data_IF_711580755887
#
_entry.id   IF_711580755887
#
_cell.length_a   1.000
_cell.length_b   1.000
_cell.length_c   1.000
_cell.angle_alpha   90.00
_cell.angle_beta   90.00
_cell.angle_gamma   90.00
#
_symmetry.space_group_name_H-M   'P 1'
#
loop_
_entity.id
_entity.type
_entity.pdbx_description
1 polymer ?
#
# COMPACT_ATOMS: atom_id res chain seq x y z
N UNK A 1 0.79 19.06 9.36
CA UNK A 1 -0.45 19.82 8.70
C UNK A 1 -0.88 18.67 7.54
N UNK A 2 -0.33 18.67 6.82
CA UNK A 2 -0.75 17.96 5.29
C UNK A 2 -0.72 16.63 5.92
N UNK A 3 -0.13 15.75 6.17
CA UNK A 3 -0.08 13.94 6.05
C UNK A 3 -1.14 13.99 7.40
N UNK A 4 -2.08 14.46 8.67
CA UNK A 4 -2.27 14.17 9.78
C UNK A 4 -3.77 15.10 9.56
N UNK A 5 -3.75 16.61 10.03
CA UNK A 5 -4.62 16.93 10.17
C UNK A 5 -5.90 17.55 9.10
N UNK A 6 -5.17 16.99 8.05
CA UNK A 6 -6.62 17.00 6.98
C UNK A 6 -6.78 15.94 6.65
N UNK A 7 -6.24 14.57 7.41
CA UNK A 7 -6.98 13.12 7.25
C UNK A 7 -7.89 13.77 8.19
N UNK A 8 -7.36 13.97 9.95
CA UNK A 8 -8.28 14.34 10.86
C UNK A 8 -9.63 15.00 10.50
N UNK A 9 -9.51 15.95 9.66
CA UNK A 9 -10.38 16.90 9.58
C UNK A 9 -11.32 16.63 8.31
N UNK A 10 -11.02 15.81 7.41
CA UNK A 10 -11.99 14.65 6.27
C UNK A 10 -12.90 14.00 7.03
N UNK A 11 -12.52 13.29 8.44
CA UNK A 11 -13.55 12.10 9.49
C UNK A 11 -14.40 12.87 10.32
N UNK A 12 -13.73 14.36 10.23
CA UNK A 12 -14.84 15.11 11.75
C UNK A 12 -15.22 16.53 11.19
N UNK A 13 -15.02 16.70 9.82
CA UNK A 13 -15.93 17.74 9.56
C UNK A 13 -16.29 18.16 8.02
N UNK A 14 -15.36 16.91 7.45
CA UNK A 14 -16.11 16.49 5.93
C UNK A 14 -14.92 16.49 4.86
N UNK A 15 -14.83 16.10 3.82
CA UNK A 15 -14.00 16.20 2.73
C UNK A 15 -14.82 16.62 1.56
N UNK A 16 -13.89 17.43 0.66
CA UNK A 16 -14.51 18.18 -0.64
C UNK A 16 -14.18 17.30 -1.61
N UNK A 17 -13.39 16.27 -1.92
CA UNK A 17 -13.37 15.04 -2.69
C UNK A 17 -12.38 14.10 -2.26
N UNK A 18 -12.68 12.49 -2.86
CA UNK A 18 -11.92 12.02 -3.20
C UNK A 18 -10.57 11.81 -4.21
N UNK A 19 -10.32 13.02 -4.85
CA UNK A 19 -8.93 12.93 -6.02
C UNK A 19 -7.69 13.24 -5.03
N UNK A 20 -7.02 12.71 -5.17
CA UNK A 20 -5.54 13.12 -5.30
C UNK A 20 -5.14 14.36 -5.16
N UNK A 21 -4.43 15.53 -4.46
CA UNK A 21 -4.02 16.04 -4.69
C UNK A 21 -2.49 16.34 -5.29
N UNK A 22 -2.40 17.08 -6.11
CA UNK A 22 -1.07 16.81 -6.82
C UNK A 22 0.22 17.82 -6.04
N UNK A 23 -0.05 18.38 -5.10
CA UNK A 23 0.58 19.51 -3.91
C UNK A 23 0.21 20.16 -2.96
N UNK A 24 0.34 20.11 -1.93
CA UNK A 24 0.21 20.54 -0.68
C UNK A 24 -0.80 22.51 -1.33
N UNK A 25 -1.44 22.96 -0.81
CA UNK A 25 -1.97 24.42 -1.06
C UNK A 25 -2.89 24.69 -2.21
N UNK A 26 -3.15 22.77 -3.17
CA UNK A 26 -3.99 23.22 -4.47
C UNK A 26 -5.44 23.35 -3.81
N UNK A 27 -6.29 24.27 -3.77
CA UNK A 27 -7.83 24.04 -3.53
C UNK A 27 -8.91 23.50 -4.18
N UNK A 28 -8.57 22.65 -4.92
CA UNK A 28 -9.49 22.05 -5.56
C UNK A 28 -9.91 20.39 -5.81
N UNK A 29 -8.26 20.35 -4.19
CA UNK A 29 -8.19 18.43 -4.85
C UNK A 29 -8.22 18.04 -3.04
N UNK A 30 -8.59 17.19 -2.98
CA UNK A 30 -8.20 16.24 -1.49
C UNK A 30 -8.36 17.15 -0.53
N UNK A 31 -9.13 18.85 -0.06
CA UNK A 31 -9.00 19.44 1.42
C UNK A 31 -10.18 18.42 1.49
N UNK A 32 -10.34 19.47 3.19
CA UNK A 32 -11.42 19.23 3.97
C UNK A 32 -12.16 20.52 3.71
N UNK A 33 -13.45 19.96 3.76
CA UNK A 33 -14.70 20.77 3.48
C UNK A 33 -15.70 20.69 4.38
N UNK A 34 -16.61 21.81 5.31
CA UNK A 34 -17.06 21.45 6.46
C UNK A 34 -18.73 21.43 6.20
N UNK A 35 -19.05 22.00 4.61
CA UNK A 35 -20.50 22.44 4.59
C UNK A 35 -20.98 23.94 5.09
N UNK A 36 -20.06 24.62 5.89
CA UNK A 36 -20.52 25.77 6.48
C UNK A 36 -19.84 27.05 5.50
N UNK A 37 -20.63 27.70 4.46
CA UNK A 37 -19.97 28.49 3.79
C UNK A 37 -18.71 29.66 3.98
N UNK A 38 -18.94 29.88 4.87
CA UNK A 38 -18.58 30.90 5.68
C UNK A 38 -16.89 30.63 6.14
N UNK A 39 -16.50 29.70 6.13
CA UNK A 39 -15.76 28.66 6.92
C UNK A 39 -14.96 28.15 5.68
N UNK A 40 -15.68 27.62 4.61
CA UNK A 40 -15.06 26.74 3.61
C UNK A 40 -14.45 27.83 2.50
N UNK A 41 -15.12 28.70 2.36
CA UNK A 41 -15.16 30.24 1.69
C UNK A 41 -13.64 31.44 2.05
N UNK A 42 -13.58 30.96 3.55
CA UNK A 42 -12.41 31.63 3.70
C UNK A 42 -11.20 30.88 3.70
N UNK A 43 -11.14 29.53 3.78
CA UNK A 43 -10.63 28.81 3.22
C UNK A 43 -9.76 27.97 2.39
N UNK A 44 -10.84 27.74 1.43
CA UNK A 44 -10.66 27.17 -0.27
C UNK A 44 -11.16 28.41 -1.37
N UNK A 45 -11.86 29.55 -1.26
CA UNK A 45 -11.78 30.69 -1.71
C UNK A 45 -12.97 30.01 -2.29
N UNK A 46 -13.44 31.09 -3.36
CA UNK A 46 -14.59 30.85 -4.38
C UNK A 46 -14.25 29.45 -5.14
N UNK A 47 -15.16 28.00 -4.87
CA UNK A 47 -15.05 27.11 -5.50
C UNK A 47 -16.28 26.74 -6.88
N UNK A 48 -16.75 28.10 -7.27
CA UNK A 48 -18.24 28.34 -8.32
C UNK A 48 -17.16 27.80 -9.64
N UNK A 49 -16.10 27.96 -9.92
CA UNK A 49 -15.47 27.64 -10.71
C UNK A 49 -14.96 26.59 -11.18
N UNK A 50 -15.17 25.40 -10.33
CA UNK A 50 -14.17 24.24 -10.23
C UNK A 50 -14.88 23.20 -10.89
N UNK A 51 -14.39 22.36 -11.85
CA UNK A 51 -15.04 21.37 -12.63
C UNK A 51 -16.00 20.82 -12.22
N UNK A 52 -17.21 20.65 -13.20
CA UNK A 52 -18.49 19.76 -12.67
C UNK A 52 -18.12 18.30 -12.20
N UNK A 53 -17.00 17.39 -12.52
CA UNK A 53 -16.22 16.22 -11.98
C UNK A 53 -16.08 16.24 -10.46
N UNK A 54 -15.61 17.72 -10.15
CA UNK A 54 -15.13 17.77 -8.68
C UNK A 54 -16.34 18.11 -7.43
N UNK A 55 -17.55 18.71 -8.55
CA UNK A 55 -18.61 19.43 -7.65
C UNK A 55 -19.38 18.52 -7.37
N UNK A 56 -19.39 17.32 -8.19
CA UNK A 56 -20.26 16.26 -8.32
C UNK A 56 -19.56 15.14 -7.77
N UNK A 57 -18.50 14.88 -7.28
CA UNK A 57 -17.31 13.72 -6.45
C UNK A 57 -18.02 12.91 -5.28
N UNK A 58 -18.27 11.48 -5.59
CA UNK A 58 -19.10 10.94 -4.63
C UNK A 58 -18.58 11.23 -3.13
N UNK A 59 -17.00 11.50 -3.25
CA UNK A 59 -16.25 11.69 -2.08
C UNK A 59 -16.67 12.87 -1.22
N UNK A 60 -17.32 13.62 -1.68
CA UNK A 60 -17.68 15.02 -1.31
C UNK A 60 -18.89 14.88 0.27
N UNK A 61 -18.48 15.10 1.36
CA UNK A 61 -18.81 14.85 2.12
C UNK A 61 -19.36 16.12 3.53
N UNK A 62 -19.82 16.65 3.92
CA UNK A 62 -20.02 17.45 4.97
C UNK A 62 -20.77 16.99 6.04
N UNK A 63 -20.07 17.18 7.14
CA UNK A 63 -20.51 17.26 8.70
C UNK A 63 -20.71 18.45 9.52
N UNK A 64 -21.13 19.31 8.96
CA UNK A 64 -20.89 20.46 9.79
C UNK A 64 -20.16 20.74 10.85
N UNK A 65 -19.03 20.47 10.84
CA UNK A 65 -18.65 20.20 12.54
C UNK A 65 -18.97 19.64 13.46
N UNK A 66 -19.95 18.83 13.48
CA UNK A 66 -21.16 18.40 14.46
C UNK A 66 -20.00 17.57 14.75
N UNK A 67 -19.62 15.97 14.73
CA UNK A 67 -18.62 15.18 15.11
C UNK A 67 -17.42 15.86 16.03
N UNK A 68 -16.82 17.16 15.14
CA UNK A 68 -15.13 17.57 15.48
C UNK A 68 -15.75 18.63 16.70
N UNK A 69 -16.82 19.33 17.04
CA UNK A 69 -17.25 20.34 18.24
C UNK A 69 -17.98 19.06 19.51
N UNK A 70 -18.43 17.97 19.38
CA UNK A 70 -18.96 16.97 19.67
C UNK A 70 -17.62 16.34 21.14
N UNK A 71 -16.50 16.28 19.78
CA UNK A 71 -15.01 15.55 20.56
C UNK A 71 -14.53 16.66 21.08
N UNK A 72 -14.63 17.90 21.08
CA UNK A 72 -14.06 18.75 21.61
C UNK A 72 -14.62 18.98 23.09
N UNK A 73 -15.96 19.18 23.05
CA UNK A 73 -17.08 19.06 24.11
C UNK A 73 -16.34 18.10 25.25
N UNK A 74 -16.43 16.86 24.59
CA UNK A 74 -16.21 15.63 25.60
C UNK A 74 -14.69 15.64 25.92
N UNK A 75 -13.66 15.99 25.23
CA UNK A 75 -12.56 16.28 25.57
C UNK A 75 -12.33 16.96 27.29
N UNK A 76 -13.05 18.36 27.28
CA UNK A 76 -13.09 18.94 28.19
C UNK A 76 -13.77 18.37 29.24
N UNK A 77 -14.81 17.59 28.90
CA UNK A 77 -15.74 16.85 30.05
C UNK A 77 -14.99 16.08 30.65
N UNK A 78 -14.57 15.38 29.82
CA UNK A 78 -13.45 13.81 30.29
C UNK A 78 -12.68 14.65 31.47
N UNK A 79 -11.59 16.03 31.13
CA UNK A 79 -10.56 16.77 31.68
C UNK A 79 -10.81 17.00 32.54
N UNK A 80 -12.11 17.29 33.01
CA UNK A 80 -12.83 17.75 34.46
C UNK A 80 -12.97 16.46 35.30
N UNK A 81 -13.33 15.43 34.54
CA UNK A 81 -13.98 15.08 35.96
C UNK A 81 -12.99 13.62 35.82
N UNK A 82 -12.38 13.04 35.16
CA UNK A 82 -11.38 11.76 34.81
C UNK A 82 -9.81 12.61 34.07
N UNK A 83 -8.66 13.01 34.78
CA UNK A 83 -7.35 13.26 34.30
C UNK A 83 -7.18 12.39 33.91
N UNK A 84 -6.42 11.37 34.49
CA UNK A 84 -6.06 9.93 34.23
C UNK A 84 -6.75 9.31 32.61
N UNK A 85 -8.01 9.34 32.69
CA UNK A 85 -8.75 8.56 31.97
C UNK A 85 -8.21 9.55 30.54
N UNK A 86 -8.72 10.53 30.74
CA UNK A 86 -8.43 11.72 29.70
C UNK A 86 -6.62 11.59 29.01
N UNK A 87 -6.18 11.72 29.84
CA UNK A 87 -4.87 11.42 29.37
C UNK A 87 -4.41 10.13 28.65
N UNK A 88 -4.84 8.94 29.36
CA UNK A 88 -4.61 7.55 28.40
C UNK A 88 -5.50 7.71 26.96
N UNK A 89 -6.16 8.63 26.95
CA UNK A 89 -7.22 8.73 25.70
C UNK A 89 -6.34 9.63 25.16
N UNK A 90 -5.97 10.61 25.50
CA UNK A 90 -4.33 11.63 24.60
C UNK A 90 -3.51 10.75 24.24
N UNK A 91 -2.69 9.79 25.47
CA UNK A 91 -1.50 9.37 24.58
C UNK A 91 -1.99 8.19 23.47
N UNK A 92 -2.95 7.85 23.61
CA UNK A 92 -3.56 6.96 22.67
C UNK A 92 -3.42 7.78 21.20
N UNK A 93 -4.53 8.13 21.39
CA UNK A 93 -4.85 9.68 20.23
C UNK A 93 -3.25 10.31 19.39
N UNK A 94 -2.43 10.43 20.57
CA UNK A 94 -1.16 11.40 19.91
C UNK A 94 -0.29 10.40 19.26
N UNK A 95 -0.13 8.60 19.80
CA UNK A 95 1.29 7.89 19.61
C UNK A 95 0.58 6.91 18.41
N UNK A 96 -0.72 6.88 18.17
CA UNK A 96 -1.37 6.34 16.68
C UNK A 96 -1.35 6.95 15.54
N UNK A 97 -2.00 8.53 16.00
CA UNK A 97 -1.52 10.00 15.12
C UNK A 97 -0.25 10.70 14.78
N UNK A 98 -0.20 11.77 15.29
CA UNK A 98 1.06 12.42 15.03
C UNK A 98 2.34 11.85 15.68
N UNK A 99 2.37 10.83 16.28
CA UNK A 99 3.70 9.74 16.50
C UNK A 99 4.11 9.10 15.45
N UNK A 100 2.62 8.59 14.79
CA UNK A 100 2.71 7.63 13.38
C UNK A 100 3.63 8.63 12.33
N UNK A 101 3.05 9.56 12.31
CA UNK A 101 3.72 10.35 10.91
C UNK A 101 5.22 10.64 11.09
N UNK A 102 5.59 11.06 12.60
CA UNK A 102 7.35 11.22 12.86
C UNK A 102 7.86 9.66 12.40
N UNK A 103 7.81 8.80 13.23
CA UNK A 103 8.27 7.25 12.96
C UNK A 103 7.97 6.96 11.02
N UNK A 104 6.72 7.17 10.56
CA UNK A 104 6.78 6.43 9.12
C UNK A 104 7.19 7.37 8.38
N UNK A 105 7.83 8.70 8.79
CA UNK A 105 8.43 9.83 8.02
C UNK A 105 8.40 9.86 6.58
N UNK A 106 6.98 9.68 6.08
CA UNK A 106 6.35 9.43 4.75
C UNK A 106 6.65 10.96 4.04
N UNK A 107 7.38 11.07 2.63
CA UNK A 107 6.84 12.31 1.79
C UNK A 107 5.20 12.35 1.78
N UNK A 108 5.13 13.61 1.61
CA UNK A 108 3.99 14.43 1.63
C UNK A 108 3.46 13.95 0.23
N UNK A 109 3.93 13.87 -0.82
CA UNK A 109 3.76 13.22 -2.24
C UNK A 109 3.85 11.97 -2.15
N UNK A 110 3.03 11.15 -2.31
CA UNK A 110 2.63 9.99 -2.64
C UNK A 110 1.73 9.55 -3.67
N UNK A 111 1.49 8.44 -4.58
CA UNK A 111 1.07 7.72 -5.36
C UNK A 111 -0.68 7.29 -4.72
N UNK A 112 -1.07 7.66 -3.52
CA UNK A 112 -2.22 7.36 -2.97
C UNK A 112 -2.15 7.98 -1.78
N UNK A 113 -3.43 8.29 -1.00
CA UNK A 113 -3.54 8.57 0.54
C UNK A 113 -3.47 7.75 1.27
N UNK A 114 -3.10 8.17 1.84
CA UNK A 114 -2.26 6.75 3.45
C UNK A 114 -3.45 7.19 4.60
N UNK A 115 -4.52 8.07 4.79
CA UNK A 115 -5.25 8.58 5.70
C UNK A 115 -5.56 7.02 6.83
N UNK A 116 -5.98 5.69 6.62
CA UNK A 116 -5.28 4.40 7.47
C UNK A 116 -4.47 4.42 8.30
N UNK A 117 -3.58 4.91 8.01
CA UNK A 117 -2.60 4.87 8.87
C UNK A 117 -2.42 5.37 10.12
N UNK A 118 -3.49 6.13 10.75
CA UNK A 118 -3.99 6.93 11.83
C UNK A 118 -5.38 7.10 12.17
N UNK A 119 -5.77 5.60 11.71
CA UNK A 119 -7.58 5.12 12.29
C UNK A 119 -7.41 4.76 13.71
N UNK A 120 -5.92 4.44 13.91
CA UNK A 120 -6.15 4.36 15.99
C UNK A 120 -6.31 5.89 16.49
N UNK A 121 -6.12 6.99 15.76
CA UNK A 121 -6.28 8.33 16.60
C UNK A 121 -7.56 9.11 16.71
N UNK A 122 -7.99 8.86 14.99
CA UNK A 122 -9.47 8.55 15.14
C UNK A 122 -10.27 7.93 15.83
N UNK A 123 -10.14 6.98 16.15
CA UNK A 123 -10.57 6.00 16.45
C UNK A 123 -10.97 6.29 18.27
N UNK A 124 -9.31 6.88 18.45
CA UNK A 124 -9.66 7.40 20.13
C UNK A 124 -10.28 8.74 20.43
N UNK A 125 -9.96 9.48 18.97
CA UNK A 125 -11.07 10.95 19.28
C UNK A 125 -12.80 10.40 19.09
N UNK A 126 -13.39 9.24 18.49
CA UNK A 126 -14.27 8.64 18.65
C UNK A 126 -14.52 8.53 20.36
N UNK A 127 -13.97 8.09 21.14
CA UNK A 127 -14.12 8.10 22.59
C UNK A 127 -14.43 9.59 23.25
N UNK A 128 -13.79 10.44 22.77
CA UNK A 128 -14.34 11.96 23.19
C UNK A 128 -15.63 12.42 22.51
N UNK A 129 -16.30 12.05 21.26
CA UNK A 129 -17.37 12.31 20.90
C UNK A 129 -18.37 11.54 21.89
N UNK A 130 -18.27 10.15 22.53
CA UNK A 130 -18.84 9.88 23.30
C UNK A 130 -19.28 10.69 24.43
N UNK A 131 -18.09 11.03 24.99
CA UNK A 131 -17.71 11.55 26.30
C UNK A 131 -18.36 13.26 26.16
N UNK A 132 -18.71 13.80 25.01
CA UNK A 132 -19.14 14.64 24.35
C UNK A 132 -21.05 14.95 24.87
N UNK A 133 -21.52 13.89 23.63
CA UNK A 133 -22.67 13.38 24.19
C UNK A 133 -23.44 13.06 25.96
N UNK A 134 -22.44 12.30 26.51
CA UNK A 134 -22.25 12.57 27.84
C UNK A 134 -22.40 13.89 28.41
N UNK A 135 -21.90 14.60 28.02
CA UNK A 135 -21.55 16.40 28.59
C UNK A 135 -22.64 17.17 28.13
N UNK A 136 -23.22 17.31 26.76
CA UNK A 136 -24.77 17.48 26.76
C UNK A 136 -26.05 17.01 27.43
N UNK A 137 -26.05 15.70 27.85
CA UNK A 137 -26.78 14.75 28.91
C UNK A 137 -26.39 15.92 30.77
N UNK A 138 -25.35 15.87 30.98
CA UNK A 138 -25.38 16.25 32.03
C UNK A 138 -25.70 17.97 32.00
N UNK A 139 -25.35 19.02 31.31
CA UNK A 139 -25.44 20.32 30.99
C UNK A 139 -27.05 20.04 30.63
N UNK A 140 -27.65 19.72 29.70
CA UNK A 140 -28.91 20.26 29.38
C UNK A 140 -30.19 19.50 30.90
N UNK A 141 -29.68 17.76 31.40
CA UNK A 141 -30.52 17.89 32.04
C UNK A 141 -30.30 18.37 33.82
N UNK A 142 -29.31 18.77 33.88
CA UNK A 142 -29.00 20.00 35.04
C UNK A 142 -29.84 21.36 35.07
N UNK A 143 -29.83 21.84 33.67
CA UNK A 143 -30.27 23.07 33.78
C UNK A 143 -31.78 23.31 33.29
N UNK A 144 -32.62 21.94 32.90
CA UNK A 144 -33.50 21.24 32.69
C UNK A 144 -34.65 21.05 34.46
N UNK A 145 -33.20 20.95 35.32
CA UNK A 145 -33.36 20.40 36.67
C UNK A 145 -34.01 19.00 36.83
N UNK A 146 -33.72 18.17 35.85
CA UNK A 146 -34.51 17.04 35.82
C UNK A 146 -35.82 16.81 35.77
N UNK A 147 -36.61 17.72 35.69
CA UNK A 147 -38.48 17.66 35.29
C UNK A 147 -38.55 16.60 34.81
N UNK A 148 -38.21 16.31 33.85
CA UNK A 148 -38.18 14.99 32.49
C UNK A 148 -37.06 13.94 32.51
N UNK A 149 -37.12 13.01 32.80
CA UNK A 149 -35.74 13.05 33.11
C UNK A 149 -35.28 11.84 31.87
N UNK A 150 -36.63 11.33 31.56
CA UNK A 150 -36.79 10.20 30.80
C UNK A 150 -37.03 10.93 28.87
N UNK A 151 -37.64 11.66 28.85
CA UNK A 151 -37.98 12.72 27.58
C UNK A 151 -36.58 12.97 27.39
N UNK A 152 -35.89 14.30 28.27
CA UNK A 152 -35.01 14.79 27.69
C UNK A 152 -33.91 13.96 27.55
N UNK A 153 -33.44 12.84 28.12
CA UNK A 153 -32.50 11.79 27.58
C UNK A 153 -33.01 11.06 26.47
N UNK A 154 -34.17 10.66 26.21
CA UNK A 154 -34.83 10.34 24.90
C UNK A 154 -34.34 10.93 23.91
N UNK A 155 -34.60 12.14 23.68
CA UNK A 155 -34.41 13.43 23.06
C UNK A 155 -32.92 13.64 22.67
N UNK A 156 -32.15 13.75 24.07
CA UNK A 156 -30.52 13.88 23.77
C UNK A 156 -30.24 12.93 22.83
N UNK A 157 -30.24 11.47 23.07
CA UNK A 157 -29.77 10.34 22.41
C UNK A 157 -30.08 10.81 20.83
N UNK A 158 -31.35 10.68 20.87
CA UNK A 158 -31.74 11.18 19.33
C UNK A 158 -30.97 12.07 18.16
N UNK A 159 -30.82 13.53 19.11
CA UNK A 159 -29.99 14.01 18.63
C UNK A 159 -28.69 13.91 18.04
N UNK A 160 -27.86 13.17 19.32
CA UNK A 160 -26.74 12.96 19.61
C UNK A 160 -26.66 11.87 18.38
N UNK A 161 -27.50 10.97 17.89
CA UNK A 161 -27.69 9.65 16.81
C UNK A 161 -27.90 10.22 15.70
N UNK A 162 -28.00 11.63 15.48
CA UNK A 162 -27.94 12.51 14.30
C UNK A 162 -27.13 12.81 13.81
N UNK A 163 -26.04 12.63 14.39
CA UNK A 163 -24.84 13.22 13.63
C UNK A 163 -23.91 11.41 13.15
N UNK A 164 -23.95 10.54 13.93
CA UNK A 164 -23.60 9.23 13.35
C UNK A 164 -24.16 8.81 11.93
N UNK A 165 -25.58 8.89 12.01
CA UNK A 165 -26.56 8.92 10.96
C UNK A 165 -26.52 9.51 9.75
N UNK A 166 -26.31 11.12 9.82
CA UNK A 166 -25.71 12.22 8.85
C UNK A 166 -23.92 11.60 8.21
N UNK A 167 -23.56 11.00 9.11
CA UNK A 167 -22.05 10.49 8.52
C UNK A 167 -22.25 9.38 7.58
N UNK A 168 -23.46 8.27 7.95
CA UNK A 168 -23.29 7.29 7.21
C UNK A 168 -24.38 7.30 5.90
N UNK A 169 -25.13 8.45 6.11
CA UNK A 169 -25.74 8.41 4.64
C UNK A 169 -25.01 9.72 3.93
N UNK A 170 -23.90 10.43 4.40
CA UNK A 170 -23.09 10.87 3.48
C UNK A 170 -21.99 9.87 2.81
N UNK A 171 -21.81 8.84 3.70
CA UNK A 171 -20.54 8.13 3.37
C UNK A 171 -20.92 7.13 2.58
N UNK A 172 -22.57 6.95 2.80
CA UNK A 172 -22.75 5.73 1.92
C UNK A 172 -22.38 5.34 0.24
N UNK A 173 -22.74 6.25 -0.70
CA UNK A 173 -22.35 5.97 -2.07
C UNK A 173 -20.85 5.79 -2.46
N UNK A 174 -19.79 6.19 -1.35
CA UNK A 174 -18.05 6.65 -1.79
C UNK A 174 -17.73 5.17 -0.57
N UNK A 175 -18.24 4.85 0.30
CA UNK A 175 -18.40 3.39 1.02
C UNK A 175 -19.08 1.93 -0.16
N UNK A 176 -19.32 1.71 -0.78
CA UNK A 176 -20.21 1.06 -1.35
C UNK A 176 -19.44 0.35 -2.48
N UNK A 177 -19.29 -0.53 -2.12
CA UNK A 177 -17.73 -1.85 -2.82
C UNK A 177 -18.40 -2.33 -3.86
N UNK A 178 -19.99 -2.68 -4.21
CA UNK A 178 -20.96 -4.03 -4.51
C UNK A 178 -20.36 -3.99 -5.53
N UNK A 179 -20.44 -3.24 -6.35
CA UNK A 179 -20.15 -3.52 -8.07
C UNK A 179 -18.40 -3.69 -8.33
N UNK A 180 -17.30 -3.17 -7.57
CA UNK A 180 -15.97 -2.91 -7.58
C UNK A 180 -15.35 -4.00 -8.11
N UNK A 181 -15.64 -5.20 -9.38
CA UNK A 181 -14.97 -5.80 -10.17
C UNK A 181 -14.13 -5.81 -10.51
N UNK A 182 -13.38 -4.68 -10.89
CA UNK A 182 -12.15 -4.20 -11.63
C UNK A 182 -10.85 -4.85 -11.65
N UNK A 183 -10.71 -4.97 -10.01
CA UNK A 183 -9.27 -6.08 -9.60
C UNK A 183 -9.27 -7.33 -9.92
N UNK A 184 -10.91 -8.78 -9.94
CA UNK A 184 -11.13 -9.72 -10.05
C UNK A 184 -11.34 -9.67 -11.83
N UNK A 185 -11.48 -9.02 -12.46
CA UNK A 185 -11.45 -8.74 -13.68
C UNK A 185 -10.03 -8.56 -14.47
N UNK A 186 -9.41 -7.81 -14.26
CA UNK A 186 -8.05 -7.73 -14.20
C UNK A 186 -7.34 -9.33 -13.85
N UNK A 187 -7.68 -9.57 -13.03
CA UNK A 187 -7.05 -10.92 -12.73
C UNK A 187 -6.94 -12.49 -13.41
N UNK A 188 -8.32 -12.72 -13.29
CA UNK A 188 -8.98 -13.61 -14.61
C UNK A 188 -8.07 -13.13 -16.03
N UNK A 189 -8.49 -11.69 -16.43
CA UNK A 189 -7.51 -11.77 -17.62
C UNK A 189 -6.24 -12.02 -17.84
N UNK A 190 -5.46 -11.43 -16.67
CA UNK A 190 -4.27 -12.18 -16.18
C UNK A 190 -4.10 -13.60 -16.25
N UNK A 191 -5.04 -14.20 -15.87
CA UNK A 191 -4.49 -15.57 -15.89
C UNK A 191 -4.92 -16.10 -17.00
N UNK A 192 -5.93 -15.97 -17.48
CA UNK A 192 -6.34 -16.69 -18.87
C UNK A 192 -5.54 -16.13 -20.05
N UNK A 193 -4.47 -15.53 -19.82
CA UNK A 193 -3.25 -15.30 -21.14
C UNK A 193 -2.25 -15.54 -20.75
N UNK A 194 -2.21 -16.19 -19.75
CA UNK A 194 -1.22 -17.40 -19.47
C UNK A 194 -1.50 -18.89 -20.01
N UNK A 195 -0.46 -19.41 -20.78
CA UNK A 195 -0.51 -21.33 -21.11
C UNK A 195 -0.89 -21.94 -19.91
N UNK A 196 -0.98 -22.84 -20.04
CA UNK A 196 -1.27 -24.23 -19.47
C UNK A 196 0.04 -24.59 -18.54
N UNK A 197 -0.28 -24.50 -17.36
CA UNK A 197 0.96 -24.85 -16.42
C UNK A 197 1.93 -23.73 -16.56
N UNK A 198 1.76 -22.07 -16.87
CA UNK A 198 2.60 -21.74 -17.08
C UNK A 198 3.07 -20.81 -16.12
N UNK A 199 4.21 -19.99 -15.98
CA UNK A 199 4.92 -19.15 -14.84
C UNK A 199 4.22 -17.45 -14.74
N UNK A 200 3.40 -16.87 -14.62
CA UNK A 200 3.31 -15.62 -14.04
C UNK A 200 4.05 -15.11 -13.35
N UNK A 201 5.48 -13.94 -13.79
CA UNK A 201 5.79 -13.17 -12.99
C UNK A 201 4.83 -11.87 -13.07
N UNK A 202 4.84 -11.02 -11.52
CA UNK A 202 4.44 -10.21 -11.16
C UNK A 202 5.57 -9.33 -10.68
N UNK A 203 5.52 -7.99 -10.00
CA UNK A 203 5.78 -7.16 -8.78
C UNK A 203 5.13 -6.19 -7.88
N UNK A 204 5.24 -6.69 -6.85
CA UNK A 204 3.84 -5.68 -5.37
C UNK A 204 3.02 -6.73 -5.17
N UNK A 205 2.16 -6.16 -4.82
CA UNK A 205 0.90 -6.52 -4.15
C UNK A 205 -0.14 -6.49 -4.79
N UNK A 206 0.11 -5.22 -5.74
CA UNK A 206 -1.43 -4.52 -6.16
C UNK A 206 -1.49 -5.82 -7.41
N UNK A 207 -0.29 -6.47 -8.17
CA UNK A 207 -0.54 -7.31 -9.01
C UNK A 207 -0.92 -8.45 -8.62
N UNK A 208 0.04 -8.95 -7.85
CA UNK A 208 0.02 -10.16 -6.96
C UNK A 208 -1.12 -10.58 -6.52
N UNK A 209 -1.86 -10.04 -5.54
CA UNK A 209 -2.87 -10.27 -4.50
C UNK A 209 -4.38 -10.69 -5.06
N UNK A 210 -4.79 -9.54 -6.16
CA UNK A 210 -5.83 -10.52 -6.78
C UNK A 210 -5.90 -11.39 -7.54
N UNK A 211 -4.93 -11.95 -7.96
CA UNK A 211 -4.52 -13.10 -8.65
C UNK A 211 -4.86 -14.08 -7.67
N UNK A 212 -3.90 -14.20 -6.66
CA UNK A 212 -4.24 -15.16 -5.50
C UNK A 212 -5.38 -15.04 -5.12
N UNK A 213 -6.41 -14.32 -5.14
CA UNK A 213 -7.49 -14.42 -4.91
C UNK A 213 -8.54 -15.26 -5.68
N UNK A 214 -8.28 -14.75 -7.11
CA UNK A 214 -9.00 -15.22 -8.32
C UNK A 214 -8.76 -17.13 -8.18
N UNK A 215 -7.49 -17.22 -7.63
CA UNK A 215 -6.98 -18.45 -7.44
C UNK A 215 -7.85 -19.17 -6.19
N UNK A 216 -7.32 -18.54 -5.17
CA UNK A 216 -7.99 -19.76 -3.79
C UNK A 216 -9.19 -19.48 -3.45
N UNK A 217 -10.09 -18.25 -4.48
CA UNK A 217 -11.33 -18.00 -3.76
C UNK A 217 -12.36 -18.65 -5.03
N UNK A 218 -12.03 -17.95 -6.24
CA UNK A 218 -12.85 -18.30 -7.55
C UNK A 218 -12.67 -19.99 -8.25
N UNK A 219 -11.14 -20.21 -7.73
CA UNK A 219 -10.75 -21.46 -8.66
C UNK A 219 -10.40 -20.91 -10.20
N UNK A 220 -10.07 -19.87 -10.08
CA UNK A 220 -9.44 -19.36 -11.65
C UNK A 220 -8.18 -20.13 -11.89
N UNK A 221 -7.90 -20.76 -13.04
CA UNK A 221 -6.36 -21.22 -13.41
C UNK A 221 -5.34 -21.23 -12.02
N UNK A 222 -5.68 -22.54 -11.30
CA UNK A 222 -5.40 -23.38 -9.90
C UNK A 222 -3.90 -23.76 -10.75
N UNK A 223 -3.86 -23.83 -12.34
CA UNK A 223 -3.04 -24.65 -12.60
C UNK A 223 -1.37 -23.75 -13.25
N UNK A 224 -1.50 -22.11 -13.01
CA UNK A 224 -0.83 -21.28 -13.43
C UNK A 224 -0.29 -21.04 -12.32
N UNK A 225 1.15 -20.58 -12.37
CA UNK A 225 1.89 -20.53 -10.90
C UNK A 225 2.60 -19.45 -11.02
N UNK A 226 1.84 -18.11 -10.04
CA UNK A 226 1.97 -17.12 -9.56
C UNK A 226 3.63 -16.59 -8.91
N UNK A 227 4.74 -16.11 -9.76
CA UNK A 227 5.62 -16.00 -8.88
C UNK A 227 5.82 -14.53 -8.47
N UNK A 228 5.93 -13.69 -7.26
CA UNK A 228 6.18 -12.26 -6.86
C UNK A 228 7.85 -12.16 -6.72
N UNK A 229 8.03 -11.35 -7.68
CA UNK A 229 9.54 -10.88 -7.33
C UNK A 229 10.08 -9.98 -5.90
N UNK A 230 9.26 -9.26 -5.87
CA UNK A 230 9.33 -8.20 -4.59
C UNK A 230 9.40 -9.49 -3.32
N UNK A 231 8.25 -10.41 -3.24
CA UNK A 231 8.56 -11.17 -2.62
C UNK A 231 9.84 -12.77 -2.41
N UNK A 232 10.19 -12.88 -3.75
CA UNK A 232 11.48 -13.55 -4.18
C UNK A 232 12.78 -12.89 -3.37
N UNK A 233 12.73 -11.66 -2.43
CA UNK A 233 13.50 -11.06 -2.04
C UNK A 233 13.48 -12.16 -0.21
N UNK A 234 12.72 -13.18 -0.09
CA UNK A 234 12.42 -13.47 1.41
C UNK A 234 12.98 -15.15 0.66
N UNK A 235 13.28 -15.51 1.87
CA UNK A 235 13.83 -16.82 2.14
C UNK A 235 12.19 -17.77 2.08
N UNK A 236 11.40 -17.24 2.78
CA UNK A 236 9.78 -18.22 2.77
C UNK A 236 9.67 -18.67 1.65
N UNK A 237 9.02 -17.38 0.73
CA UNK A 237 8.69 -17.11 -0.63
C UNK A 237 9.53 -18.52 -1.63
N UNK A 238 10.68 -18.20 -1.56
CA UNK A 238 12.07 -18.72 -2.47
C UNK A 238 11.44 -20.56 -2.05
N UNK A 239 11.12 -20.45 -0.75
CA UNK A 239 11.09 -22.02 -0.10
C UNK A 239 9.68 -22.25 -0.84
N UNK A 240 8.42 -22.13 -1.20
CA UNK A 240 7.33 -21.96 -1.13
C UNK A 240 7.04 -22.34 -2.68
N UNK A 241 8.10 -21.51 -3.24
CA UNK A 241 7.92 -21.95 -5.50
C UNK A 241 8.54 -22.88 -5.41
N UNK A 242 9.42 -24.05 -4.81
CA UNK A 242 10.11 -25.25 -4.37
C UNK A 242 9.11 -26.39 -4.39
N UNK A 243 7.92 -26.13 -3.79
CA UNK A 243 6.89 -26.92 -3.97
C UNK A 243 5.84 -26.64 -4.79
N UNK A 244 4.90 -27.65 -5.23
CA UNK A 244 3.94 -28.00 -6.02
C UNK A 244 2.48 -26.90 -4.68
N UNK A 245 2.22 -26.11 -5.76
CA UNK A 245 0.65 -25.56 -5.03
C UNK A 245 -0.53 -25.62 -6.01
N UNK A 246 -1.60 -25.93 -5.63
CA UNK A 246 -2.88 -26.06 -6.15
C UNK A 246 -2.97 -27.33 -7.71
N UNK A 247 -2.85 -26.95 -8.42
CA UNK A 247 -2.35 -27.64 -9.64
C UNK A 247 -1.20 -27.07 -10.25
N UNK A 248 -0.31 -26.02 -10.26
CA UNK A 248 0.36 -25.62 -10.67
C UNK A 248 1.98 -26.60 -10.06
N UNK A 249 2.97 -26.97 -10.81
CA UNK A 249 4.31 -27.29 -11.09
C UNK A 249 5.20 -26.05 -10.10
N UNK A 250 5.95 -27.01 -9.56
CA UNK A 250 7.39 -26.52 -8.78
C UNK A 250 8.21 -25.63 -9.55
N UNK A 251 8.38 -24.54 -9.66
CA UNK A 251 9.54 -23.90 -10.29
C UNK A 251 10.83 -24.37 -10.18
N UNK A 252 11.32 -24.68 -11.46
CA UNK A 252 12.76 -25.22 -11.91
C UNK A 252 13.58 -24.56 -10.80
N UNK A 253 13.98 -24.18 -9.60
CA UNK A 253 15.09 -23.01 -9.15
C UNK A 253 15.77 -24.54 -8.64
N UNK A 254 17.11 -24.21 -9.31
CA UNK A 254 18.41 -25.04 -8.94
C UNK A 254 19.11 -24.75 -7.84
N UNK A 255 18.71 -23.35 -6.61
CA UNK A 255 19.68 -22.95 -6.05
C UNK A 255 19.49 -23.71 -4.62
N UNK A 256 20.80 -23.80 -3.86
CA UNK A 256 20.20 -24.66 -2.59
C UNK A 256 19.61 -23.65 -1.67
N UNK A 257 19.00 -24.33 -0.23
CA UNK A 257 18.49 -23.50 0.63
C UNK A 257 19.61 -22.59 1.23
N UNK A 258 20.88 -23.53 1.65
CA UNK A 258 21.80 -22.26 1.92
C UNK A 258 22.20 -20.95 1.56
N UNK A 259 21.98 -20.95 0.13
CA UNK A 259 22.18 -19.95 -0.56
C UNK A 259 21.12 -18.39 -0.45
N UNK A 260 19.78 -19.16 -0.65
CA UNK A 260 18.92 -18.35 -0.12
C UNK A 260 18.56 -17.92 1.46
N UNK A 261 19.14 -18.54 2.46
CA UNK A 261 18.52 -17.85 3.75
C UNK A 261 18.50 -16.79 4.14
N UNK A 262 18.11 -15.62 4.56
CA UNK A 262 18.32 -14.77 4.89
C UNK A 262 19.03 -14.56 5.40
N UNK A 263 20.53 -13.50 5.62
CA UNK A 263 21.67 -13.52 6.20
C UNK A 263 22.66 -13.71 4.94
N UNK A 264 22.41 -14.40 4.27
CA UNK A 264 23.72 -15.85 3.65
C UNK A 264 24.05 -14.82 1.88
N UNK A 265 22.64 -14.67 1.27
CA UNK A 265 22.92 -14.02 0.26
C UNK A 265 22.31 -12.90 -0.44
N UNK A 266 21.63 -11.82 0.84
CA UNK A 266 21.05 -10.77 0.58
C UNK A 266 21.38 -9.85 -0.67
N UNK A 267 22.99 -9.59 -0.44
CA UNK A 267 23.85 -8.90 -1.60
C UNK A 267 24.71 -9.73 -2.16
N UNK A 268 24.48 -9.47 -3.70
CA UNK A 268 25.24 -10.71 -4.67
C UNK A 268 26.27 -9.62 -5.13
N UNK A 269 27.59 -9.71 -5.04
CA UNK A 269 28.48 -9.11 -5.35
C UNK A 269 28.60 -9.36 -6.99
N UNK A 270 29.00 -8.27 -7.85
CA UNK A 270 29.39 -8.70 -8.83
C UNK A 270 30.93 -8.49 -9.47
N UNK A 271 31.59 -9.15 -9.80
CA UNK A 271 33.04 -8.98 -9.98
C UNK A 271 33.28 -9.36 -11.88
N UNK A 272 33.32 -8.28 -12.16
CA UNK A 272 32.63 -7.42 -13.37
C UNK A 272 34.10 -7.15 -14.13
N UNK A 273 35.00 -8.09 -14.29
CA UNK A 273 36.42 -7.17 -15.23
C UNK A 273 36.74 -6.49 -16.58
N UNK A 274 35.73 -7.85 -17.49
CA UNK A 274 36.10 -7.18 -18.74
C UNK A 274 34.39 -6.89 -19.41
N UNK A 275 33.48 -6.71 -19.01
CA UNK A 275 32.00 -5.87 -19.74
C UNK A 275 32.00 -7.14 -20.69
N UNK A 276 32.58 -8.33 -20.34
CA UNK A 276 31.81 -9.41 -21.57
C UNK A 276 30.56 -10.25 -21.39
N UNK A 277 30.36 -10.57 -22.40
CA UNK A 277 28.77 -11.30 -22.04
C UNK A 277 29.10 -12.57 -21.96
N UNK A 278 28.82 -13.41 -21.00
CA UNK A 278 29.13 -14.30 -20.19
C UNK A 278 27.54 -15.51 -20.20
N UNK A 279 27.53 -16.57 -20.87
CA UNK A 279 26.63 -17.49 -20.64
C UNK A 279 25.80 -17.59 -19.47
N UNK A 280 24.99 -17.22 -19.26
CA UNK A 280 24.10 -17.37 -17.81
C UNK A 280 24.16 -18.84 -16.78
N UNK A 281 24.54 -19.64 -17.88
CA UNK A 281 24.44 -21.10 -17.40
C UNK A 281 25.89 -21.30 -16.83
N UNK A 282 27.20 -20.52 -16.91
CA UNK A 282 28.69 -20.07 -17.03
C UNK A 282 29.11 -19.40 -15.43
N UNK A 283 27.74 -18.82 -14.97
CA UNK A 283 27.95 -17.81 -13.77
C UNK A 283 26.80 -18.30 -13.21
N UNK A 284 25.88 -19.18 -13.36
CA UNK A 284 25.26 -19.96 -12.26
C UNK A 284 26.05 -20.81 -12.21
N UNK A 285 26.96 -21.48 -12.68
CA UNK A 285 28.14 -22.64 -12.49
C UNK A 285 29.13 -22.51 -11.31
N UNK A 286 29.54 -20.82 -11.74
CA UNK A 286 30.30 -20.46 -10.17
C UNK A 286 29.59 -19.85 -9.15
N UNK A 287 28.54 -19.44 -9.25
CA UNK A 287 28.03 -19.10 -8.09
C UNK A 287 27.06 -20.07 -6.90
N UNK A 288 27.15 -21.34 -7.46
CA UNK A 288 27.14 -22.58 -7.05
C UNK A 288 28.38 -23.27 -6.50
N UNK A 289 28.83 -22.90 -6.88
CA UNK A 289 30.47 -23.92 -6.65
C UNK A 289 30.99 -23.40 -5.52
N UNK A 290 31.33 -24.06 -4.33
CA UNK A 290 31.46 -23.74 -2.90
C UNK A 290 32.35 -23.24 -2.88
N UNK A 291 33.78 -23.27 -3.51
CA UNK A 291 35.36 -23.07 -3.13
C UNK A 291 35.62 -21.62 -3.76
N UNK A 292 34.26 -21.32 -5.36
CA UNK A 292 34.32 -20.13 -5.96
C UNK A 292 33.85 -19.29 -5.52
N UNK A 293 34.50 -18.25 -4.43
CA UNK A 293 33.88 -17.18 -3.57
C UNK A 293 35.44 -15.92 -3.51
N UNK A 294 34.48 -14.87 -3.95
CA UNK A 294 35.38 -13.54 -3.69
C UNK A 294 35.71 -13.23 -2.05
N UNK A 295 36.79 -12.43 -2.08
CA UNK A 295 37.57 -12.73 -0.68
C UNK A 295 37.75 -10.63 -0.48
N UNK A 296 36.77 -10.49 0.33
CA UNK A 296 36.85 -8.82 0.15
C UNK A 296 38.10 -8.40 1.05
N UNK A 297 38.27 -7.01 1.26
CA UNK A 297 39.40 -6.63 1.37
C UNK A 297 39.03 -6.56 3.16
N UNK A 298 38.12 -6.93 3.83
CA UNK A 298 38.30 -7.41 5.12
C UNK A 298 38.40 -8.60 5.47
N UNK A 299 38.81 -9.46 4.80
CA UNK A 299 39.16 -11.06 4.73
C UNK A 299 37.83 -11.92 4.34
N UNK A 300 36.83 -11.02 4.38
CA UNK A 300 35.09 -12.51 4.51
C UNK A 300 35.24 -12.81 3.08
N UNK A 301 34.78 -14.05 2.83
CA UNK A 301 34.46 -14.97 1.94
C UNK A 301 32.91 -14.42 1.37
N UNK A 302 32.48 -14.10 0.11
CA UNK A 302 31.34 -13.84 -0.46
C UNK A 302 30.94 -14.12 -1.39
N UNK A 303 29.71 -14.70 -2.22
CA UNK A 303 29.15 -15.38 -3.22
C UNK A 303 29.51 -14.55 -4.30
N UNK A 304 29.56 -14.24 -5.57
CA UNK A 304 29.51 -13.67 -6.79
C UNK A 304 29.44 -13.96 -8.00
N UNK A 305 29.17 -13.22 -8.62
CA UNK A 305 28.69 -13.10 -10.44
C UNK A 305 29.90 -12.56 -11.20
N UNK A 306 30.22 -13.30 -12.06
CA UNK A 306 31.36 -12.81 -13.27
C UNK A 306 30.93 -11.75 -14.04
N UNK A 307 29.86 -11.78 -14.02
CA UNK A 307 29.45 -10.30 -15.26
C UNK A 307 28.30 -9.95 -15.06
N UNK A 308 28.31 -8.63 -15.28
CA UNK A 308 26.73 -7.65 -15.65
C UNK A 308 25.59 -8.28 -16.87
N UNK A 309 26.64 -8.72 -17.49
CA UNK A 309 26.05 -9.11 -18.63
C UNK A 309 26.24 -10.53 -18.94
N UNK A 310 24.37 -10.98 -18.87
CA UNK A 310 24.39 -12.82 -19.45
C UNK A 310 23.73 -12.74 -20.48
N UNK A 311 24.16 -14.29 -21.34
CA UNK A 311 23.42 -14.74 -22.55
C UNK A 311 22.56 -15.49 -22.06
N UNK A 312 21.68 -15.62 -22.42
CA UNK A 312 19.99 -16.70 -22.69
C UNK A 312 20.04 -17.54 -24.01
N UNK A 313 20.54 -18.43 -24.19
CA UNK A 313 20.30 -19.13 -25.65
C UNK A 313 19.29 -19.05 -26.11
N UNK A 314 18.36 -18.60 -27.08
CA UNK A 314 17.22 -19.15 -28.23
C UNK A 314 17.55 -19.99 -28.56
N UNK A 315 16.24 -20.75 -28.36
CA UNK A 315 15.44 -22.14 -28.85
C UNK A 315 14.35 -21.13 -30.24
N UNK A 316 15.14 -21.12 -31.18
CA UNK A 316 14.22 -20.73 -32.08
C UNK A 316 13.35 -22.07 -32.43
N UNK A 317 13.59 -22.98 -32.87
CA UNK A 317 12.51 -23.93 -33.06
C UNK A 317 11.45 -24.64 -32.53
N UNK A 318 11.34 -24.44 -30.86
CA UNK A 318 10.57 -24.28 -29.92
C UNK A 318 9.87 -22.81 -30.01
N UNK A 319 10.48 -21.65 -30.05
CA UNK A 319 9.47 -20.39 -30.35
C UNK A 319 8.49 -20.60 -31.52
N UNK A 320 8.84 -20.93 -32.55
CA UNK A 320 7.93 -20.99 -33.68
C UNK A 320 7.23 -22.32 -33.31
N UNK A 321 7.32 -23.46 -32.73
CA UNK A 321 6.66 -24.35 -32.66
C UNK A 321 5.36 -23.92 -31.58
N UNK A 322 5.82 -23.71 -30.60
CA UNK A 322 5.03 -22.88 -29.51
C UNK A 322 4.12 -21.85 -29.89
N UNK A 323 4.53 -21.00 -31.11
CA UNK A 323 3.38 -19.70 -31.94
C UNK A 323 3.77 -18.73 -31.07
N UNK A 324 4.60 -18.80 -30.26
CA UNK A 324 4.83 -17.38 -29.69
C UNK A 324 5.85 -16.84 -30.53
N UNK A 325 6.22 -17.09 -31.80
CA UNK A 325 6.53 -16.20 -32.72
C UNK A 325 6.51 -16.58 -33.91
N UNK A 326 5.52 -16.19 -35.44
CA UNK A 326 5.17 -16.91 -36.22
C UNK A 326 6.58 -17.27 -36.99
N UNK A 327 6.37 -18.47 -37.93
CA UNK A 327 6.78 -18.26 -38.93
C UNK A 327 7.68 -17.80 -40.18
N UNK A 328 6.75 -16.51 -40.23
CA UNK A 328 7.10 -15.26 -41.12
C UNK A 328 7.97 -14.56 -40.55
N UNK A 329 8.38 -14.57 -39.58
CA UNK A 329 9.38 -14.28 -38.27
C UNK A 329 10.56 -14.26 -37.77
N UNK A 330 10.83 -16.07 -38.39
CA UNK A 330 11.39 -16.53 -38.18
C UNK A 330 13.36 -16.34 -38.18
N UNK A 331 13.59 -15.49 -38.74
CA UNK A 331 14.73 -14.65 -39.59
C UNK A 331 14.83 -13.53 -38.10
N UNK A 332 14.20 -13.08 -37.74
CA UNK A 332 14.34 -12.08 -36.94
C UNK A 332 14.37 -12.52 -35.36
N UNK A 333 14.44 -14.02 -34.77
CA UNK A 333 14.37 -14.48 -33.64
C UNK A 333 15.85 -14.32 -33.30
N UNK A 334 16.69 -13.90 -32.35
CA UNK A 334 17.89 -13.48 -32.03
C UNK A 334 18.41 -15.29 -31.46
N UNK A 335 19.85 -15.77 -31.59
CA UNK A 335 20.37 -16.83 -31.01
C UNK A 335 20.50 -16.67 -29.59
N UNK A 336 20.11 -15.73 -29.15
CA UNK A 336 20.81 -15.49 -27.65
C UNK A 336 19.97 -13.92 -27.33
N UNK A 337 19.35 -14.42 -25.71
CA UNK A 337 19.25 -12.78 -25.29
C UNK A 337 20.07 -12.42 -24.27
N UNK A 338 20.89 -10.98 -24.27
CA UNK A 338 21.49 -10.57 -23.38
C UNK A 338 20.48 -9.77 -22.64
N UNK A 339 20.71 -10.25 -21.20
CA UNK A 339 20.44 -9.62 -19.76
C UNK A 339 21.48 -8.34 -19.16
N UNK A 340 21.17 -7.55 -18.91
CA UNK A 340 22.28 -6.22 -18.46
C UNK A 340 21.83 -6.35 -16.99
N UNK A 341 22.58 -6.19 -16.21
CA UNK A 341 21.94 -5.92 -14.64
C UNK A 341 22.64 -4.55 -14.91
N UNK A 342 22.19 -3.59 -14.49
CA UNK A 342 22.19 -2.00 -14.01
C UNK A 342 23.00 -1.32 -13.61
N UNK A 343 23.46 -0.78 -13.62
CA UNK A 343 25.17 0.08 -12.71
C UNK A 343 24.46 0.37 -11.34
N UNK A 344 23.25 0.98 -11.52
CA UNK A 344 22.42 1.62 -10.20
C UNK A 344 22.07 0.05 -9.34
N UNK A 345 21.93 -0.65 -9.39
CA UNK A 345 21.32 -1.86 -8.74
C UNK A 345 21.98 -2.46 -7.86
N UNK A 346 23.84 -1.90 -7.57
CA UNK A 346 24.36 -2.96 -7.46
C UNK A 346 25.57 -2.34 -6.87
N UNK A 347 26.72 -2.65 -5.53
CA UNK A 347 27.65 -2.67 -5.32
C UNK A 347 28.69 -3.37 -6.43
N UNK A 348 29.78 -2.66 -7.13
CA UNK A 348 30.80 -3.09 -7.80
C UNK A 348 31.93 -2.90 -7.14
N UNK A 349 32.48 -3.78 -7.20
CA UNK A 349 33.62 -4.40 -6.85
C UNK A 349 34.54 -4.17 -7.68
N UNK A 350 35.26 -2.94 -8.06
CA UNK A 350 36.43 -3.05 -9.32
C UNK A 350 37.68 -3.08 -8.45
N UNK A 351 38.71 -3.48 -9.43
CA UNK A 351 39.96 -4.33 -8.63
C UNK A 351 40.80 -3.48 -8.00
N UNK A 352 40.28 -2.33 -7.81
CA UNK A 352 40.84 -0.87 -6.79
C UNK A 352 40.37 -0.64 -5.80
N UNK A 353 39.22 -1.25 -5.13
CA UNK A 353 38.23 -1.00 -4.28
C UNK A 353 36.94 -0.87 -4.39
N UNK A 354 35.95 -0.80 -3.62
CA UNK A 354 34.36 -0.36 -3.40
C UNK A 354 34.22 0.91 -3.88
N UNK A 355 33.50 0.89 -4.81
CA UNK A 355 33.29 2.19 -5.33
C UNK A 355 31.40 1.89 -5.56
N UNK A 356 30.66 3.13 -4.62
CA UNK A 356 29.25 3.01 -4.72
C UNK A 356 29.17 4.21 -5.74
N UNK A 357 28.67 3.78 -7.08
CA UNK A 357 28.42 4.67 -8.56
C UNK A 357 26.47 4.78 -8.18
#
# INVERSE_FOLDING_TARGET
NWMYWRYFMWNFAGRQNDIHSPSPGELFYGNWECGIPAIDQLRLGDQSDAPEVLKNNKGKNHYYLLPLLLGIFGLFFQFERDKRGCWLTFLLFFMTGIAIVMYLNQPPYQVRERDYAYAGSFYAFCIWIGFGAMALFHWIGGALKNKYPAATAGALTLACLFVPALMAQQNWDDHDRSNRRTSVEMARNYLNSVGEQGILITHGDNDTFPLWYAQEVENVRPDVRICNTSLLGTDWHIGQMKYACNESKPLPLTVGVKQYLYGTNDIIYIYDTDNKVVPIADVMRVFKHPDAKLVLENGNTVDYIMSRKMSIPVNKENAIKSGIVSSKFADMVPDQIVLEIPKICCLTISGTGLSTS
#
